data_IF_377491413609
#
_entry.id   IF_377491413609
#
_cell.length_a   1.000
_cell.length_b   1.000
_cell.length_c   1.000
_cell.angle_alpha   90.00
_cell.angle_beta   90.00
_cell.angle_gamma   90.00
#
_symmetry.space_group_name_H-M   'P 1'
#
loop_
_entity.id
_entity.type
_entity.pdbx_description
1 polymer ?
#
# COMPACT_ATOMS: atom_id res chain seq x y z
N UNK A 1 9.76 -11.87 2.27
CA UNK A 1 10.17 -10.75 1.24
C UNK A 1 9.18 -9.80 1.60
N UNK A 2 7.97 -9.22 0.60
CA UNK A 2 7.21 -8.27 1.17
C UNK A 2 6.51 -8.26 2.49
N UNK A 3 6.14 -9.53 2.69
CA UNK A 3 5.69 -9.18 4.28
C UNK A 3 6.43 -9.08 5.52
N UNK A 4 8.04 -9.16 5.21
CA UNK A 4 8.85 -8.51 5.94
C UNK A 4 9.44 -7.31 5.68
N UNK A 5 9.47 -6.95 4.68
CA UNK A 5 9.73 -5.44 4.82
C UNK A 5 8.53 -4.72 5.24
N UNK A 6 7.06 -4.67 4.45
CA UNK A 6 5.93 -3.91 5.16
C UNK A 6 5.82 -4.03 7.10
N UNK A 7 6.80 -5.06 7.43
CA UNK A 7 6.66 -5.65 8.98
C UNK A 7 7.40 -4.62 9.58
N UNK A 8 8.71 -4.24 8.91
CA UNK A 8 9.79 -3.63 8.74
C UNK A 8 9.63 -1.78 8.74
N UNK A 9 8.59 -1.45 8.24
CA UNK A 9 8.20 -0.11 7.73
C UNK A 9 7.16 0.01 9.27
N UNK A 10 6.62 -0.83 8.96
CA UNK A 10 5.21 -0.71 10.37
C UNK A 10 5.82 -0.40 12.25
N UNK A 11 6.70 -1.92 11.80
CA UNK A 11 7.66 -1.50 13.11
C UNK A 11 8.35 -0.27 13.48
N UNK A 12 8.82 0.04 12.42
CA UNK A 12 9.43 2.02 12.67
C UNK A 12 8.73 2.59 12.67
N UNK A 13 7.75 2.78 11.70
CA UNK A 13 6.87 4.21 11.94
C UNK A 13 5.71 4.23 12.95
N UNK A 14 5.52 2.96 13.62
CA UNK A 14 4.35 2.69 14.53
C UNK A 14 2.99 3.12 13.78
N UNK A 15 2.74 3.05 12.74
CA UNK A 15 1.97 3.41 11.55
C UNK A 15 0.25 2.08 11.84
N UNK A 16 -0.56 2.09 12.07
CA UNK A 16 -2.01 1.54 12.11
C UNK A 16 -2.53 1.65 10.86
N UNK A 17 -3.43 0.94 10.21
CA UNK A 17 -4.22 1.49 9.37
C UNK A 17 -5.34 2.34 9.57
N UNK A 18 -5.20 3.04 8.41
CA UNK A 18 -6.24 4.43 8.89
C UNK A 18 -5.48 5.93 9.17
N UNK A 19 -4.11 5.48 9.54
CA UNK A 19 -3.48 6.95 9.75
C UNK A 19 -2.43 7.51 8.31
N UNK A 20 -3.23 6.88 7.18
CA UNK A 20 -2.82 7.91 5.93
C UNK A 20 -1.60 7.81 5.64
N UNK A 21 -1.10 6.75 5.65
CA UNK A 21 0.53 6.66 4.35
C UNK A 21 0.80 5.34 3.97
N UNK A 22 2.06 4.94 3.49
CA UNK A 22 2.55 4.00 2.72
C UNK A 22 1.89 2.49 3.12
N UNK A 23 1.68 2.57 4.91
CA UNK A 23 1.48 1.41 5.58
C UNK A 23 -0.16 1.02 4.92
N UNK A 24 -0.95 1.58 4.37
CA UNK A 24 -2.21 1.83 4.13
C UNK A 24 -2.00 1.16 2.50
N UNK A 25 -1.26 0.94 2.42
CA UNK A 25 -0.99 0.17 0.99
C UNK A 25 -0.52 -0.93 1.01
N UNK A 26 0.59 -1.14 1.75
CA UNK A 26 2.02 -2.47 1.88
C UNK A 26 0.87 -3.35 2.67
N UNK A 27 0.13 -3.66 3.97
CA UNK A 27 -1.03 -4.23 4.44
C UNK A 27 -1.73 -4.56 3.37
N UNK A 28 -2.71 -4.06 2.95
CA UNK A 28 -3.22 -5.04 1.79
C UNK A 28 -2.39 -5.39 0.61
N UNK A 29 -1.43 -4.93 0.19
CA UNK A 29 -0.65 -5.46 -1.08
C UNK A 29 0.02 -7.02 -0.62
N UNK A 30 0.27 -7.19 0.79
CA UNK A 30 1.10 -8.46 1.32
C UNK A 30 -0.08 -9.33 1.60
N UNK A 31 -1.66 -8.82 2.24
CA UNK A 31 -2.83 -9.58 2.04
C UNK A 31 -3.65 -10.22 0.93
N UNK A 32 -2.96 -9.70 -0.64
CA UNK A 32 -3.50 -10.07 -1.61
C UNK A 32 -2.74 -10.73 -2.27
N UNK A 33 -1.24 -10.90 -1.96
CA UNK A 33 -0.38 -12.20 -2.52
C UNK A 33 -0.13 -12.87 -1.42
N UNK A 34 -0.65 -13.16 -0.39
CA UNK A 34 -1.02 -14.84 0.70
C UNK A 34 -2.35 -14.89 -0.24
N UNK A 35 -2.98 -14.10 -0.46
CA UNK A 35 -4.44 -14.90 -0.81
C UNK A 35 -3.79 -15.49 -2.54
N UNK A 36 -3.52 -15.22 -3.22
CA UNK A 36 -2.78 -15.19 -4.26
C UNK A 36 -1.90 -16.02 -4.56
N UNK A 37 -0.76 -16.56 -3.29
CA UNK A 37 -0.30 -17.64 -3.07
C UNK A 37 -1.30 -18.80 -2.84
N UNK A 38 -2.45 -18.77 -1.62
CA UNK A 38 -3.23 -19.89 -1.22
C UNK A 38 -3.80 -20.17 -2.40
N UNK A 39 -4.25 -19.67 -3.83
CA UNK A 39 -4.92 -19.82 -4.55
C UNK A 39 -4.04 -20.74 -5.91
N UNK A 40 -2.53 -20.28 -5.65
CA UNK A 40 -1.98 -21.12 -6.35
C UNK A 40 -1.90 -20.47 -8.19
N UNK A 41 -1.68 -18.97 -7.84
CA UNK A 41 -1.86 -17.79 -9.17
C UNK A 41 -0.17 -18.38 -9.32
N UNK A 42 -0.29 -17.85 -10.58
CA UNK A 42 0.85 -17.60 -11.09
C UNK A 42 1.50 -16.37 -10.35
N UNK A 43 2.58 -15.91 -10.62
CA UNK A 43 3.43 -14.70 -9.76
C UNK A 43 3.15 -13.63 -10.83
N UNK A 44 2.70 -13.43 -12.01
CA UNK A 44 2.30 -12.77 -12.84
C UNK A 44 0.56 -11.78 -12.65
N UNK A 45 0.20 -13.58 -11.90
CA UNK A 45 -1.45 -13.09 -11.91
C UNK A 45 -2.01 -12.64 -10.58
N UNK A 46 -0.72 -13.05 -10.11
CA UNK A 46 -1.01 -12.26 -8.07
C UNK A 46 -0.45 -10.94 -8.25
N UNK A 47 0.95 -10.35 -9.11
CA UNK A 47 1.29 -9.27 -8.87
C UNK A 47 -0.20 -8.31 -9.51
N UNK A 48 -0.40 -9.02 -10.56
CA UNK A 48 -1.84 -8.28 -11.58
C UNK A 48 -2.81 -7.66 -10.53
N UNK A 49 -3.30 -8.74 -9.51
CA UNK A 49 -4.15 -8.44 -8.38
C UNK A 49 -3.79 -7.51 -7.14
N UNK A 50 -2.60 -7.94 -6.77
CA UNK A 50 -1.89 -6.81 -5.88
C UNK A 50 -1.83 -5.09 -6.44
N UNK A 51 -1.66 -5.22 -7.37
CA UNK A 51 -1.77 -3.58 -8.35
C UNK A 51 -2.87 -3.16 -8.39
N UNK A 52 -3.90 -4.19 -8.21
CA UNK A 52 -5.40 -3.42 -8.29
C UNK A 52 -5.77 -2.96 -6.98
N UNK A 53 -4.98 -3.85 -6.02
CA UNK A 53 -5.05 -3.63 -4.48
C UNK A 53 -4.47 -2.34 -4.45
N UNK A 54 -3.37 -2.28 -4.76
CA UNK A 54 -2.57 -0.58 -4.57
C UNK A 54 -3.06 0.19 -4.56
N UNK A 55 -3.85 -0.08 -6.13
CA UNK A 55 -4.48 1.45 -6.64
C UNK A 55 -5.85 2.04 -5.85
N UNK A 56 -6.36 0.68 -5.59
CA UNK A 56 -7.96 1.06 -4.55
C UNK A 56 -7.32 1.32 -3.10
N UNK A 57 -6.10 1.31 -2.62
CA UNK A 57 -5.38 0.98 -1.02
C UNK A 57 -5.25 2.54 -1.50
N UNK A 58 -4.17 3.57 -2.24
CA UNK A 58 -3.71 4.38 -2.17
C UNK A 58 -4.50 5.47 -2.75
N UNK A 59 -6.17 5.03 -3.47
CA UNK A 59 -7.16 5.95 -3.62
C UNK A 59 -8.01 6.14 -2.31
N UNK A 60 -8.01 5.54 -1.52
CA UNK A 60 -8.37 5.34 -0.36
C UNK A 60 -8.04 6.47 0.75
N UNK A 61 -6.60 6.28 0.82
CA UNK A 61 -6.01 7.48 1.34
C UNK A 61 -6.87 8.74 1.25
N UNK A 62 -7.36 9.49 -0.07
CA UNK A 62 -8.01 10.47 -0.04
C UNK A 62 -9.06 10.99 0.94
N UNK A 63 -9.78 10.35 1.72
CA UNK A 63 -10.70 10.41 2.64
C UNK A 63 -9.99 10.27 3.59
N UNK A 64 -9.03 9.67 4.38
CA UNK A 64 -8.48 9.65 5.78
C UNK A 64 -8.07 11.11 6.27
N UNK A 65 -7.99 11.27 7.54
CA UNK A 65 -7.29 12.38 7.90
C UNK A 65 -5.89 11.74 8.25
N UNK A 66 -4.95 12.56 8.54
CA UNK A 66 -3.29 11.98 8.46
C UNK A 66 -3.34 12.24 10.31
N UNK A 67 -2.56 11.18 10.49
CA UNK A 67 -2.64 10.63 11.98
C UNK A 67 -0.96 10.71 11.87
N UNK A 68 -0.63 10.28 11.26
CA UNK A 68 1.64 10.32 10.86
C UNK A 68 2.16 11.24 10.30
N UNK A 69 3.41 11.26 10.19
CA UNK A 69 4.31 12.12 9.13
C UNK A 69 3.62 13.79 9.10
N UNK A 70 4.07 14.30 7.77
CA UNK A 70 4.23 15.83 8.47
C UNK A 70 2.59 15.82 7.88
N UNK A 71 1.94 15.11 7.10
CA UNK A 71 0.68 15.49 6.78
C UNK A 71 -0.21 15.87 7.93
N UNK A 72 0.22 15.20 9.01
CA UNK A 72 -1.08 15.09 10.10
C UNK A 72 -0.52 16.59 11.15
N UNK A 73 0.41 17.26 10.86
CA UNK A 73 0.14 18.76 11.20
C UNK A 73 -0.90 19.72 10.92
N UNK A 74 -1.60 19.20 9.38
CA UNK A 74 -3.02 19.59 8.92
C UNK A 74 -4.28 19.35 9.16
N UNK A 75 -4.12 18.64 10.54
CA UNK A 75 -5.38 18.01 11.04
C UNK A 75 -6.36 17.80 9.67
N UNK A 76 -7.55 17.86 9.77
CA UNK A 76 -9.09 18.09 8.93
C UNK A 76 -8.20 18.15 7.07
N UNK A 77 -7.19 19.66 7.49
CA UNK A 77 -6.72 20.17 6.00
C UNK A 77 -5.90 18.83 4.93
N UNK A 78 -5.80 17.57 6.17
CA UNK A 78 -5.63 16.78 4.76
C UNK A 78 -6.32 15.52 4.01
N UNK A 79 -7.41 15.88 4.76
CA UNK A 79 -8.41 14.96 3.84
C UNK A 79 -8.61 15.70 3.14
N UNK A 80 -8.95 14.96 1.40
CA UNK A 80 -9.42 15.24 -0.16
C UNK A 80 -8.03 15.12 -0.51
N UNK A 81 -6.87 14.71 0.06
CA UNK A 81 -5.48 14.59 -0.35
C UNK A 81 -5.11 13.47 -0.74
N UNK A 82 -4.42 13.12 -1.54
CA UNK A 82 -4.11 11.72 -1.58
C UNK A 82 -2.94 11.07 -0.78
N UNK A 83 -2.09 10.93 -0.23
CA UNK A 83 -0.70 10.29 0.21
C UNK A 83 0.32 9.91 -0.50
N UNK A 84 1.15 10.67 -0.73
CA UNK A 84 2.22 10.58 -1.63
C UNK A 84 2.93 9.44 -1.30
N UNK A 85 3.17 8.95 0.15
CA UNK A 85 3.61 7.83 0.48
C UNK A 85 2.70 6.15 -0.17
N UNK A 86 1.75 5.97 0.15
CA UNK A 86 1.03 5.50 -0.37
C UNK A 86 1.01 5.46 -2.17
N UNK A 87 1.15 6.66 -2.53
CA UNK A 87 1.24 6.40 -3.85
C UNK A 87 2.50 5.88 -4.64
N UNK A 88 3.64 6.24 -4.56
CA UNK A 88 4.22 5.73 -4.24
C UNK A 88 4.97 4.11 -4.33
N UNK A 89 4.49 3.78 -3.31
CA UNK A 89 4.14 2.11 -3.09
C UNK A 89 3.41 1.96 -4.46
N UNK A 90 2.01 1.96 -4.64
CA UNK A 90 1.97 1.74 -5.66
C UNK A 90 2.08 1.89 -6.94
N UNK A 91 3.02 3.02 -7.04
CA UNK A 91 4.23 3.05 -8.19
C UNK A 91 4.83 1.37 -8.62
N UNK A 92 5.79 1.67 -7.14
CA UNK A 92 6.27 0.00 -6.70
C UNK A 92 5.32 -0.83 -7.40
N UNK A 93 4.44 -1.12 -7.16
CA UNK A 93 4.10 -2.61 -7.45
C UNK A 93 3.56 -2.73 -8.70
N UNK A 94 3.21 -1.42 -9.40
CA UNK A 94 2.64 -1.31 -10.95
C UNK A 94 3.92 -1.25 -11.73
N UNK A 95 5.07 -1.14 -11.66
CA UNK A 95 6.65 -1.82 -12.00
C UNK A 95 6.93 -2.81 -11.96
N UNK A 96 6.87 -3.43 -10.48
CA UNK A 96 7.00 -5.08 -9.94
C UNK A 96 5.73 -6.17 -11.30
N UNK A 97 5.07 -5.78 -11.05
CA UNK A 97 3.99 -6.41 -11.86
C UNK A 97 4.37 -6.33 -13.57
N UNK A 98 4.68 -4.96 -14.32
CA UNK A 98 5.23 -4.93 -15.38
C UNK A 98 6.46 -5.89 -15.68
N UNK A 99 7.34 -5.91 -14.65
CA UNK A 99 8.47 -6.51 -14.93
C UNK A 99 7.98 -8.08 -15.10
N UNK A 100 7.34 -8.52 -13.94
CA UNK A 100 6.68 -10.07 -14.10
C UNK A 100 6.27 -10.97 -15.46
N UNK A 101 6.05 -9.49 -16.27
CA UNK A 101 5.76 -10.24 -17.73
C UNK A 101 6.58 -10.08 -18.86
N UNK A 102 7.44 -10.18 -18.47
CA UNK A 102 9.25 -10.20 -19.67
C UNK A 102 9.49 -11.25 -19.04
#
# INVERSE_FOLDING_TARGET
>A
MIREGADGVVNRDKAEPGDKTMCDVWLPVVDSLRQSSEQHLSIAAALDAACEVAERAAHATITMQARKGRASYLGERSIGHQDPGATSVLFMVQMLAAAAKE
#
